data_IF_105744070418
#
_entry.id   IF_105744070418
#
_cell.length_a   1.000
_cell.length_b   1.000
_cell.length_c   1.000
_cell.angle_alpha   90.00
_cell.angle_beta   90.00
_cell.angle_gamma   90.00
#
_symmetry.space_group_name_H-M   'P 1'
#
loop_
_entity.id
_entity.type
_entity.pdbx_description
1 polymer ?
#
# COMPACT_ATOMS: atom_id res chain seq x y z
N UNK A 1 32.99 -7.30 21.94
CA UNK A 1 32.09 -8.14 21.26
C UNK A 1 30.90 -7.22 20.86
N UNK A 2 30.40 -7.96 19.70
CA UNK A 2 28.95 -7.53 19.05
C UNK A 2 27.87 -7.75 19.76
N UNK A 3 27.17 -7.83 20.97
CA UNK A 3 26.74 -8.08 21.85
C UNK A 3 25.49 -6.52 21.71
N UNK A 4 24.75 -6.43 20.69
CA UNK A 4 23.68 -5.69 20.58
C UNK A 4 22.56 -6.67 20.73
N UNK A 5 21.72 -5.70 22.39
CA UNK A 5 20.69 -6.51 22.53
C UNK A 5 19.06 -6.00 21.60
N UNK A 6 18.24 -7.44 21.81
CA UNK A 6 17.33 -7.51 20.95
C UNK A 6 16.05 -6.10 20.99
N UNK A 7 16.27 -5.31 19.77
CA UNK A 7 14.95 -4.23 19.84
C UNK A 7 13.87 -4.50 20.52
N UNK A 8 13.52 -2.82 21.27
CA UNK A 8 12.96 -3.05 22.77
C UNK A 8 11.55 -2.58 21.49
N UNK A 9 10.43 -3.05 21.62
CA UNK A 9 8.64 -2.87 21.10
C UNK A 9 8.14 -1.83 22.39
N UNK A 10 8.06 -0.79 22.12
CA UNK A 10 6.88 -0.26 22.81
C UNK A 10 5.97 0.13 22.61
N UNK A 11 4.22 -0.12 23.29
CA UNK A 11 2.97 0.20 21.97
C UNK A 11 2.95 1.42 23.24
N UNK A 12 3.62 2.32 23.45
CA UNK A 12 3.06 3.52 24.05
C UNK A 12 4.05 4.89 23.68
N UNK A 13 3.61 6.20 23.83
CA UNK A 13 3.88 7.46 23.44
C UNK A 13 5.18 7.89 23.52
N UNK A 14 5.46 7.11 24.81
CA UNK A 14 7.03 7.74 25.61
C UNK A 14 7.30 6.24 26.16
N UNK A 15 8.80 6.42 25.63
CA UNK A 15 10.02 5.36 26.42
C UNK A 15 11.05 6.15 26.73
N UNK A 16 10.88 5.67 28.09
CA UNK A 16 12.21 6.31 29.42
C UNK A 16 13.31 5.47 29.44
N UNK A 17 14.81 6.12 28.92
CA UNK A 17 15.52 5.25 29.03
C UNK A 17 16.56 5.35 30.32
N UNK A 18 16.57 4.95 31.72
CA UNK A 18 17.74 5.13 32.73
C UNK A 18 18.88 4.44 32.69
N UNK A 19 19.91 5.08 33.03
CA UNK A 19 21.13 4.69 32.68
C UNK A 19 21.85 4.45 34.21
N UNK A 20 22.07 3.39 35.06
CA UNK A 20 22.43 3.97 36.50
C UNK A 20 24.28 3.45 36.24
N UNK A 21 24.92 3.84 36.41
CA UNK A 21 26.74 3.96 37.20
C UNK A 21 27.10 3.76 38.09
N UNK A 22 27.54 2.66 38.99
CA UNK A 22 28.79 2.91 40.15
C UNK A 22 29.39 3.75 40.46
N UNK A 23 30.26 3.99 38.75
CA UNK A 23 31.30 5.09 38.60
C UNK A 23 32.52 4.32 39.09
N UNK A 24 32.77 3.09 39.26
CA UNK A 24 33.97 2.14 38.94
C UNK A 24 34.67 2.04 38.45
N UNK A 25 34.16 2.41 36.62
CA UNK A 25 34.87 2.14 35.66
C UNK A 25 34.51 2.99 34.67
N UNK A 26 35.54 3.19 33.66
CA UNK A 26 35.47 4.11 32.58
C UNK A 26 34.82 3.13 31.12
N UNK A 27 34.29 2.73 30.43
CA UNK A 27 33.96 2.47 28.91
C UNK A 27 33.36 3.56 27.92
N UNK A 28 33.66 2.62 26.74
CA UNK A 28 32.88 4.04 25.89
C UNK A 28 30.65 3.71 26.30
N UNK A 29 30.25 4.73 25.97
CA UNK A 29 29.31 4.87 26.26
C UNK A 29 28.03 3.73 25.03
N UNK A 30 26.43 4.24 25.33
CA UNK A 30 25.73 3.65 24.31
C UNK A 30 25.53 4.65 23.59
N UNK A 31 24.86 3.58 22.46
CA UNK A 31 23.94 4.21 21.20
C UNK A 31 22.86 4.07 21.23
N UNK A 32 21.53 4.46 21.21
CA UNK A 32 20.38 4.13 20.82
C UNK A 32 19.52 4.66 19.65
N UNK A 33 19.34 3.97 19.00
CA UNK A 33 18.12 4.66 17.88
C UNK A 33 16.85 3.93 17.88
N UNK A 34 15.51 4.95 18.00
CA UNK A 34 14.21 4.85 17.74
C UNK A 34 13.62 4.99 16.09
N UNK A 35 12.63 3.93 15.87
CA UNK A 35 12.29 4.23 14.74
C UNK A 35 10.67 3.59 15.45
N UNK A 36 9.71 4.62 14.63
CA UNK A 36 8.09 4.24 14.85
C UNK A 36 7.75 3.11 13.83
N UNK A 37 7.50 1.43 14.55
CA UNK A 37 6.99 0.95 13.64
C UNK A 37 5.50 0.78 14.11
N UNK A 38 4.69 1.20 12.53
CA UNK A 38 4.12 1.51 12.02
C UNK A 38 3.64 0.40 11.42
N UNK A 39 2.63 -0.37 10.72
CA UNK A 39 2.26 -0.63 9.07
C UNK A 39 2.56 0.09 8.30
N UNK A 40 2.17 1.42 8.37
CA UNK A 40 3.30 2.13 7.18
C UNK A 40 4.68 2.30 6.98
N UNK A 41 5.58 1.99 8.25
CA UNK A 41 6.62 2.35 8.05
C UNK A 41 7.74 1.47 6.83
N UNK A 42 7.11 0.92 6.01
CA UNK A 42 7.72 0.03 4.95
C UNK A 42 7.38 0.25 3.48
N UNK A 43 6.62 1.55 3.95
CA UNK A 43 5.53 2.05 2.37
C UNK A 43 4.91 0.92 2.15
N UNK A 44 4.18 0.65 2.46
CA UNK A 44 3.27 -1.15 1.72
C UNK A 44 2.54 -0.93 0.67
N UNK A 45 1.99 0.13 0.48
CA UNK A 45 0.89 0.71 -0.64
C UNK A 45 1.57 1.41 -1.80
N UNK A 46 1.12 0.51 -2.86
CA UNK A 46 2.00 0.30 -4.46
C UNK A 46 1.21 1.81 -4.97
N UNK A 47 1.48 2.16 -6.35
CA UNK A 47 0.89 3.24 -7.08
C UNK A 47 0.57 4.54 -6.54
N UNK A 48 1.14 5.15 -5.33
CA UNK A 48 0.88 6.44 -5.00
C UNK A 48 -0.55 6.05 -4.03
N UNK A 49 -1.01 5.09 -3.52
CA UNK A 49 -1.91 4.63 -2.55
C UNK A 49 -1.41 5.36 -1.35
N UNK A 50 -2.49 5.75 -0.49
CA UNK A 50 -2.14 6.23 0.82
C UNK A 50 -2.36 5.28 1.75
N UNK A 51 -1.07 5.40 2.93
CA UNK A 51 -1.24 4.24 3.74
C UNK A 51 -1.89 5.28 5.13
N UNK A 52 -2.89 4.17 5.47
CA UNK A 52 -3.89 4.43 6.68
C UNK A 52 -3.43 3.94 7.80
N UNK A 53 -3.55 4.10 8.40
CA UNK A 53 -3.03 3.44 10.16
C UNK A 53 -4.56 3.30 10.73
N UNK A 54 -4.57 2.40 11.21
CA UNK A 54 -5.71 2.03 11.65
C UNK A 54 -5.78 1.26 12.76
N UNK A 55 -4.78 0.55 13.21
CA UNK A 55 -4.23 -0.25 14.82
C UNK A 55 -2.75 -0.60 14.58
N UNK A 56 -2.37 -0.14 15.51
CA UNK A 56 -1.07 -0.53 16.25
C UNK A 56 -0.38 -2.08 15.41
N UNK A 57 0.31 -2.05 14.38
CA UNK A 57 0.80 -2.87 13.68
C UNK A 57 0.13 -3.40 12.53
N UNK A 58 -0.99 -2.31 12.16
CA UNK A 58 -1.80 -3.03 10.90
C UNK A 58 -1.77 -1.59 10.04
N UNK A 59 -2.33 -1.62 8.64
CA UNK A 59 -2.25 -0.74 7.95
C UNK A 59 -3.50 -1.34 6.49
N UNK A 60 -4.11 -0.26 6.33
CA UNK A 60 -4.92 -0.14 5.32
C UNK A 60 -4.37 0.68 4.02
N UNK A 61 -4.36 0.32 3.02
CA UNK A 61 -4.27 1.10 1.58
C UNK A 61 -5.88 1.96 1.46
N UNK A 62 -5.57 3.01 1.13
CA UNK A 62 -6.13 4.24 0.45
C UNK A 62 -5.57 4.17 -1.24
N UNK A 63 -5.99 3.48 -2.27
CA UNK A 63 -6.10 3.00 -3.08
C UNK A 63 -6.36 4.53 -4.70
N UNK A 64 -5.50 4.95 -4.89
CA UNK A 64 -5.92 6.31 -5.84
C UNK A 64 -6.74 5.57 -7.13
N UNK A 65 -7.32 6.39 -7.98
CA UNK A 65 -8.71 5.67 -9.06
C UNK A 65 -7.71 4.98 -9.82
N UNK A 66 -8.33 3.93 -10.49
CA UNK A 66 -8.03 2.87 -11.31
C UNK A 66 -6.71 1.83 -10.61
N UNK A 67 -7.15 1.29 -9.50
CA UNK A 67 -6.48 0.84 -8.52
C UNK A 67 -7.20 -0.12 -7.43
N UNK A 68 -6.71 -0.80 -7.15
CA UNK A 68 -7.45 -2.01 -6.30
C UNK A 68 -6.44 -2.90 -5.75
N UNK A 69 -7.02 -3.93 -4.53
CA UNK A 69 -6.34 -4.90 -3.94
C UNK A 69 -5.53 -4.10 -2.36
N UNK A 70 -5.07 -5.16 -1.20
CA UNK A 70 -4.86 -4.93 -0.03
C UNK A 70 -3.48 -3.82 0.09
N UNK A 71 -3.20 -3.66 -0.93
CA UNK A 71 -1.40 -2.86 -1.38
C UNK A 71 -1.69 -2.00 -2.92
N UNK A 72 -2.88 -1.68 -3.09
CA UNK A 72 -3.04 -1.19 -4.32
C UNK A 72 -2.33 -2.02 -5.62
N UNK A 73 -1.78 -2.94 -5.94
CA UNK A 73 -0.79 -3.75 -6.51
C UNK A 73 -1.82 -3.63 -8.37
N UNK A 74 -3.16 -4.26 -8.11
CA UNK A 74 -3.86 -4.53 -8.68
C UNK A 74 -4.63 -2.98 -9.84
N UNK A 75 -4.66 -3.20 -11.45
CA UNK A 75 -5.14 -2.27 -11.78
C UNK A 75 -6.78 -2.92 -11.74
N UNK A 76 -7.80 -1.48 -11.89
CA UNK A 76 -9.30 -1.79 -11.49
C UNK A 76 -9.52 -2.23 -13.42
N UNK A 77 -10.18 -3.24 -13.40
CA UNK A 77 -10.71 -3.72 -15.06
C UNK A 77 -12.05 -3.62 -14.81
N UNK A 78 -12.62 -3.68 -16.10
CA UNK A 78 -14.17 -3.59 -16.44
C UNK A 78 -14.18 -5.37 -16.86
N UNK A 79 -15.10 -5.83 -16.32
CA UNK A 79 -15.68 -6.94 -16.99
C UNK A 79 -15.82 -6.43 -18.69
N UNK A 80 -15.61 -7.34 -19.58
CA UNK A 80 -15.60 -7.36 -20.89
C UNK A 80 -17.68 -7.22 -20.97
N UNK A 81 -18.08 -5.90 -21.76
CA UNK A 81 -19.03 -5.85 -22.16
C UNK A 81 -19.79 -6.99 -23.13
N UNK A 82 -19.06 -7.67 -23.61
CA UNK A 82 -19.58 -8.41 -24.86
C UNK A 82 -20.21 -7.74 -26.29
N UNK A 83 -20.36 -8.39 -27.25
CA UNK A 83 -20.94 -8.01 -28.14
C UNK A 83 -22.41 -8.06 -28.38
N UNK A 84 -22.87 -6.83 -28.57
CA UNK A 84 -24.45 -6.30 -28.54
C UNK A 84 -24.91 -7.22 -29.95
N UNK A 85 -25.97 -7.15 -30.27
CA UNK A 85 -26.77 -8.24 -30.97
C UNK A 85 -26.75 -7.13 -32.26
N UNK A 86 -26.18 -8.10 -33.32
CA UNK A 86 -25.84 -7.67 -34.64
C UNK A 86 -24.73 -6.54 -34.76
N UNK A 87 -24.29 -6.32 -33.86
CA UNK A 87 -22.70 -5.45 -33.27
C UNK A 87 -21.20 -6.17 -33.10
N UNK A 88 -20.72 -5.18 -32.67
CA UNK A 88 -19.36 -5.83 -32.12
C UNK A 88 -18.92 -4.40 -31.55
N UNK A 89 -17.44 -4.64 -30.25
CA UNK A 89 -16.95 -4.17 -29.44
C UNK A 89 -15.89 -3.99 -30.73
N UNK A 90 -15.61 -2.83 -30.48
CA UNK A 90 -14.16 -2.36 -30.97
C UNK A 90 -13.48 -1.95 -30.19
N UNK A 91 -11.57 -2.14 -29.66
CA UNK A 91 -11.21 -2.04 -28.42
C UNK A 91 -10.93 -3.24 -27.53
N UNK A 92 -9.72 -3.93 -26.81
CA UNK A 92 -9.98 -4.37 -26.17
C UNK A 92 -9.33 -4.58 -24.66
N UNK A 93 -9.20 -3.02 -24.82
CA UNK A 93 -8.43 -2.37 -23.46
C UNK A 93 -9.73 -2.28 -22.35
N UNK A 94 -10.07 -3.08 -21.35
CA UNK A 94 -10.86 -2.47 -20.21
C UNK A 94 -10.81 -2.14 -18.99
N UNK A 95 -9.38 -1.50 -18.97
CA UNK A 95 -8.61 -0.77 -18.07
C UNK A 95 -9.89 0.39 -17.26
N UNK A 96 -9.57 1.38 -16.22
CA UNK A 96 -10.16 1.80 -15.66
C UNK A 96 -9.61 2.78 -16.95
N UNK A 97 -10.35 3.83 -17.22
CA UNK A 97 -10.34 5.01 -17.98
C UNK A 97 -10.44 5.28 -19.40
N UNK A 98 -9.76 3.60 -19.68
CA UNK A 98 -10.14 3.30 -21.07
C UNK A 98 -12.14 3.20 -21.72
N UNK A 99 -11.79 3.65 -22.86
CA UNK A 99 -12.96 3.57 -23.88
C UNK A 99 -12.90 2.89 -24.78
N UNK A 100 -13.89 1.72 -25.12
CA UNK A 100 -14.48 1.09 -26.59
C UNK A 100 -15.55 1.30 -27.41
N UNK A 101 -15.56 1.37 -28.48
CA UNK A 101 -16.36 1.75 -29.18
C UNK A 101 -17.42 0.69 -29.51
N UNK A 102 -19.03 0.58 -29.84
CA UNK A 102 -19.19 -0.19 -30.10
C UNK A 102 -20.19 -0.11 -31.80
N UNK A 103 -19.84 -1.23 -32.31
CA UNK A 103 -19.98 -0.61 -33.81
C UNK A 103 -21.02 -1.65 -34.13
N UNK A 104 -22.02 -1.30 -35.77
CA UNK A 104 -23.10 -2.01 -36.01
C UNK A 104 -22.40 -2.97 -37.20
N UNK A 105 -23.09 -4.10 -37.36
CA UNK A 105 -22.73 -4.65 -38.58
C UNK A 105 -23.44 -4.20 -39.89
N UNK A 106 -23.01 -4.54 -41.24
CA UNK A 106 -23.65 -3.90 -42.35
C UNK A 106 -25.18 -4.36 -42.44
N UNK A 107 -25.32 -3.38 -42.60
CA UNK A 107 -27.50 -3.04 -42.69
C UNK A 107 -28.11 -2.73 -41.29
N UNK A 108 -27.21 -2.80 -40.04
CA UNK A 108 -28.10 -1.96 -38.89
C UNK A 108 -27.41 -1.03 -38.39
N UNK A 109 -28.23 -0.32 -37.31
CA UNK A 109 -27.93 1.03 -36.76
C UNK A 109 -28.63 1.24 -35.44
N UNK A 110 -27.82 1.81 -34.82
CA UNK A 110 -27.90 2.24 -33.35
C UNK A 110 -29.22 3.18 -32.98
N UNK A 111 -30.18 2.87 -32.81
CA UNK A 111 -31.13 3.60 -32.20
C UNK A 111 -31.31 4.06 -30.77
#
# INVERSE_FOLDING_TARGET
>A
GNDRPLPIRSTGSSLHVLFHSDGSKNFDGFHAVFEEITGCSSSPCLHDGTCLVDKIDDYKCACLAGYTGNRCESLVMCRTPGNPAHGFVEGDDFKYGSQVSFKCNAGYTLK
#
